data_IF_443632184258
#
_entry.id   IF_443632184258
#
_cell.length_a   1.000
_cell.length_b   1.000
_cell.length_c   1.000
_cell.angle_alpha   90.00
_cell.angle_beta   90.00
_cell.angle_gamma   90.00
#
_symmetry.space_group_name_H-M   'P 1'
#
loop_
_entity.id
_entity.type
_entity.pdbx_description
1 polymer ?
#
# COMPACT_ATOMS: atom_id res chain seq x y z
N UNK A 1 -54.16 -69.31 -7.37
CA UNK A 1 -54.39 -69.81 -6.31
C UNK A 1 -55.68 -70.16 -6.21
N UNK A 2 -56.43 -71.36 -6.78
CA UNK A 2 -57.61 -72.21 -6.88
C UNK A 2 -57.15 -73.59 -6.63
N UNK A 3 -57.85 -74.31 -5.63
CA UNK A 3 -57.77 -75.57 -5.29
C UNK A 3 -58.52 -76.33 -6.19
N UNK A 4 -58.89 -75.71 -7.19
CA UNK A 4 -59.88 -76.75 -8.16
C UNK A 4 -59.16 -77.58 -8.89
N UNK A 5 -57.83 -77.56 -9.31
CA UNK A 5 -56.56 -78.64 -9.93
C UNK A 5 -56.71 -79.90 -8.94
N UNK A 6 -57.26 -79.72 -7.56
CA UNK A 6 -57.20 -80.87 -6.72
C UNK A 6 -58.35 -81.96 -7.77
N UNK A 7 -58.30 -83.36 -8.01
CA UNK A 7 -58.83 -84.22 -8.47
C UNK A 7 -59.66 -84.71 -6.91
N UNK A 8 -60.94 -85.03 -6.66
CA UNK A 8 -61.27 -85.85 -5.48
C UNK A 8 -61.69 -87.08 -6.09
N UNK A 9 -61.85 -87.69 -5.25
CA UNK A 9 -61.85 -89.10 -5.37
C UNK A 9 -63.31 -89.82 -4.07
N UNK A 10 -63.05 -90.98 -4.25
CA UNK A 10 -64.00 -91.39 -3.17
C UNK A 10 -64.06 -91.43 -1.57
N UNK A 11 -63.19 -90.38 -1.67
CA UNK A 11 -62.61 -90.69 0.30
C UNK A 11 -61.86 -89.18 0.29
N UNK A 12 -62.09 -88.39 -0.79
CA UNK A 12 -61.39 -87.34 -0.43
C UNK A 12 -60.26 -86.92 -1.76
N UNK A 13 -58.99 -86.10 -1.49
CA UNK A 13 -58.26 -85.45 -3.00
C UNK A 13 -57.23 -86.90 -3.20
N UNK A 14 -56.92 -86.76 -3.99
CA UNK A 14 -56.29 -88.15 -4.48
C UNK A 14 -54.90 -88.01 -4.20
N UNK A 15 -54.30 -88.73 -3.95
CA UNK A 15 -52.85 -88.67 -3.00
C UNK A 15 -51.75 -87.86 -4.28
N UNK A 16 -51.71 -88.69 -5.32
CA UNK A 16 -51.23 -87.92 -6.57
C UNK A 16 -51.75 -86.49 -6.86
N UNK A 17 -52.73 -86.11 -6.97
CA UNK A 17 -53.04 -84.65 -7.44
C UNK A 17 -52.45 -83.91 -6.89
N UNK A 18 -52.58 -84.08 -5.37
CA UNK A 18 -52.05 -83.10 -4.01
C UNK A 18 -50.31 -83.01 -4.69
N UNK A 19 -49.72 -84.14 -4.65
CA UNK A 19 -47.87 -84.25 -4.94
C UNK A 19 -47.81 -83.05 -5.88
N UNK A 20 -48.54 -83.50 -7.19
CA UNK A 20 -48.83 -82.76 -8.49
C UNK A 20 -48.91 -81.33 -8.51
N UNK A 21 -50.29 -80.96 -7.40
CA UNK A 21 -50.27 -79.77 -7.01
C UNK A 21 -49.15 -78.63 -6.43
N UNK A 22 -48.65 -79.85 -5.42
CA UNK A 22 -47.34 -79.35 -3.99
C UNK A 22 -45.93 -78.97 -5.08
N UNK A 23 -45.78 -79.31 -6.09
CA UNK A 23 -44.86 -79.52 -6.65
C UNK A 23 -45.20 -78.31 -7.99
N UNK A 24 -45.83 -78.26 -8.26
CA UNK A 24 -46.24 -76.80 -9.39
C UNK A 24 -46.10 -75.66 -8.14
N UNK A 25 -46.79 -75.62 -6.76
CA UNK A 25 -46.25 -74.48 -6.46
C UNK A 25 -45.20 -74.15 -6.03
N UNK A 26 -44.01 -75.54 -5.11
CA UNK A 26 -42.99 -75.36 -5.53
C UNK A 26 -42.21 -74.23 -6.39
N UNK A 27 -42.92 -75.30 -7.99
CA UNK A 27 -41.76 -74.61 -9.02
C UNK A 27 -42.17 -73.38 -8.93
N UNK A 28 -43.38 -72.54 -9.17
CA UNK A 28 -43.88 -71.51 -9.11
C UNK A 28 -43.23 -70.48 -8.01
N UNK A 29 -43.05 -71.15 -7.18
CA UNK A 29 -42.28 -70.22 -5.53
C UNK A 29 -40.70 -69.75 -5.83
N UNK A 30 -39.94 -71.22 -6.31
CA UNK A 30 -38.86 -71.06 -7.01
C UNK A 30 -38.86 -70.38 -8.29
N UNK A 31 -39.07 -70.13 -8.84
CA UNK A 31 -39.19 -69.14 -10.18
C UNK A 31 -39.10 -67.99 -9.60
N UNK A 32 -40.18 -67.53 -8.51
CA UNK A 32 -40.75 -66.53 -7.78
C UNK A 32 -39.25 -65.55 -7.17
N UNK A 33 -38.44 -66.96 -6.64
CA UNK A 33 -37.53 -66.87 -5.74
C UNK A 33 -36.00 -66.22 -7.05
N UNK A 34 -35.96 -67.06 -7.66
CA UNK A 34 -35.00 -66.67 -8.54
C UNK A 34 -34.99 -65.13 -9.42
N UNK A 35 -36.39 -64.64 -9.52
CA UNK A 35 -36.23 -63.72 -10.64
C UNK A 35 -35.89 -62.41 -9.05
N UNK A 36 -36.66 -63.10 -8.02
CA UNK A 36 -36.25 -61.39 -6.88
C UNK A 36 -34.74 -61.61 -6.38
N UNK A 37 -33.95 -62.90 -6.79
CA UNK A 37 -32.83 -62.87 -6.50
C UNK A 37 -31.78 -62.36 -8.05
N UNK A 38 -32.45 -62.19 -8.98
CA UNK A 38 -32.01 -61.49 -9.80
C UNK A 38 -32.11 -60.35 -9.83
N UNK A 39 -33.48 -59.53 -9.29
CA UNK A 39 -33.64 -58.03 -9.26
C UNK A 39 -32.86 -57.80 -8.42
N UNK A 40 -32.69 -58.25 -6.93
CA UNK A 40 -31.96 -58.02 -5.82
C UNK A 40 -30.65 -57.64 -6.35
N UNK A 41 -29.77 -58.64 -7.15
CA UNK A 41 -28.40 -58.43 -7.70
C UNK A 41 -28.60 -57.08 -8.75
N UNK A 42 -30.01 -56.99 -9.30
CA UNK A 42 -29.48 -55.92 -10.57
C UNK A 42 -29.29 -54.58 -9.71
N UNK A 43 -30.13 -54.59 -9.03
CA UNK A 43 -30.26 -53.57 -7.86
C UNK A 43 -28.87 -53.03 -6.95
N UNK A 44 -28.25 -54.08 -6.88
CA UNK A 44 -26.88 -54.40 -6.07
C UNK A 44 -25.86 -53.74 -7.09
N UNK A 45 -26.02 -54.24 -8.13
CA UNK A 45 -25.20 -53.64 -9.32
C UNK A 45 -25.07 -52.12 -9.50
N UNK A 46 -26.08 -51.54 -9.73
CA UNK A 46 -26.73 -49.99 -10.16
C UNK A 46 -26.14 -49.24 -9.11
N UNK A 47 -26.35 -50.06 -7.45
CA UNK A 47 -26.07 -48.96 -6.67
C UNK A 47 -24.70 -48.87 -6.49
N UNK A 48 -23.72 -50.39 -6.52
CA UNK A 48 -22.18 -50.20 -6.71
C UNK A 48 -21.94 -49.33 -7.54
N UNK A 49 -22.29 -49.37 -8.66
CA UNK A 49 -21.95 -48.30 -9.91
C UNK A 49 -22.02 -47.11 -9.09
N UNK A 50 -23.38 -46.33 -8.81
CA UNK A 50 -23.60 -45.31 -8.23
C UNK A 50 -22.26 -44.77 -7.26
N UNK A 51 -22.08 -45.48 -6.50
CA UNK A 51 -21.04 -45.77 -5.10
C UNK A 51 -19.71 -45.23 -5.59
N UNK A 52 -19.72 -45.76 -6.31
CA UNK A 52 -18.35 -45.96 -7.40
C UNK A 52 -17.70 -44.50 -7.58
N UNK A 53 -18.83 -43.97 -8.60
CA UNK A 53 -19.28 -42.56 -9.29
C UNK A 53 -19.34 -41.36 -8.76
N UNK A 54 -19.59 -41.75 -7.38
CA UNK A 54 -20.20 -40.25 -6.36
C UNK A 54 -18.34 -40.58 -5.34
N UNK A 55 -17.77 -41.66 -5.48
CA UNK A 55 -16.31 -41.80 -4.83
C UNK A 55 -15.39 -41.05 -5.65
N UNK A 56 -15.14 -41.42 -7.19
CA UNK A 56 -14.60 -40.84 -8.07
C UNK A 56 -14.85 -39.18 -7.89
N UNK A 57 -16.20 -38.61 -7.82
CA UNK A 57 -16.10 -37.31 -7.77
C UNK A 57 -16.32 -36.61 -6.33
N UNK A 58 -16.12 -37.28 -5.50
CA UNK A 58 -15.41 -37.03 -4.15
C UNK A 58 -14.03 -36.83 -3.79
N UNK A 59 -13.74 -37.71 -4.72
CA UNK A 59 -11.99 -37.87 -5.04
C UNK A 59 -11.82 -36.75 -5.74
N UNK A 60 -11.73 -36.59 -6.71
CA UNK A 60 -11.87 -35.58 -7.84
C UNK A 60 -12.07 -33.71 -7.09
N UNK A 61 -13.25 -33.55 -6.25
CA UNK A 61 -13.37 -32.37 -5.91
C UNK A 61 -12.81 -32.01 -4.33
N UNK A 62 -12.01 -33.48 -3.72
CA UNK A 62 -11.12 -33.01 -2.95
C UNK A 62 -9.75 -32.49 -3.36
N UNK A 63 -9.41 -33.29 -4.19
CA UNK A 63 -8.50 -33.13 -5.44
C UNK A 63 -8.27 -31.05 -5.38
N UNK A 64 -9.51 -30.80 -6.16
CA UNK A 64 -9.54 -29.63 -6.62
C UNK A 64 -9.68 -28.60 -5.22
N UNK A 65 -10.01 -28.73 -4.10
CA UNK A 65 -10.07 -28.28 -3.12
C UNK A 65 -8.66 -28.13 -2.70
N UNK A 66 -8.01 -28.98 -2.54
CA UNK A 66 -6.94 -29.15 -1.60
C UNK A 66 -5.97 -27.77 -2.83
N UNK A 67 -6.15 -28.05 -4.50
CA UNK A 67 -5.05 -27.05 -5.05
C UNK A 67 -5.87 -25.53 -4.97
N UNK A 68 -6.60 -25.32 -4.58
CA UNK A 68 -7.14 -24.17 -4.46
C UNK A 68 -6.98 -23.83 -3.28
N UNK A 69 -6.54 -24.37 -2.34
CA UNK A 69 -6.05 -23.67 -1.22
C UNK A 69 -4.53 -23.71 -1.34
N UNK A 70 -3.77 -24.27 -2.16
CA UNK A 70 -2.81 -24.34 -2.17
C UNK A 70 -2.32 -22.81 -2.88
N UNK A 71 -2.94 -22.46 -3.81
CA UNK A 71 -3.11 -21.34 -4.58
C UNK A 71 -3.46 -20.57 -3.75
N UNK A 72 -4.21 -20.08 -3.20
CA UNK A 72 -4.59 -18.84 -2.00
C UNK A 72 -3.88 -19.11 -1.10
N UNK A 73 -2.43 -20.15 -0.71
CA UNK A 73 -1.35 -19.89 0.12
C UNK A 73 -0.40 -19.18 -0.76
N UNK A 74 -0.20 -19.27 -2.14
CA UNK A 74 0.42 -19.23 -2.60
C UNK A 74 0.09 -17.45 -2.87
N UNK A 75 -0.61 -17.15 -2.48
CA UNK A 75 -1.39 -15.71 -3.33
C UNK A 75 -1.10 -14.79 -1.95
N UNK A 76 -1.85 -15.46 -1.18
CA UNK A 76 -1.48 -14.87 0.36
C UNK A 76 0.02 -14.58 0.51
N UNK A 77 1.11 -15.50 0.54
CA UNK A 77 2.43 -15.57 0.71
C UNK A 77 2.97 -14.23 -0.42
N UNK A 78 2.32 -14.03 -1.61
CA UNK A 78 3.30 -13.43 -2.73
C UNK A 78 2.16 -11.67 -1.74
N UNK A 79 1.57 -11.98 -1.95
CA UNK A 79 0.78 -10.44 -1.42
C UNK A 79 1.67 -9.93 0.30
N UNK A 80 1.54 -10.72 0.79
CA UNK A 80 2.42 -10.35 2.05
C UNK A 80 4.26 -9.93 1.66
N UNK A 81 4.67 -10.40 0.45
CA UNK A 81 5.86 -9.90 0.22
C UNK A 81 6.01 -8.52 -0.64
N UNK A 82 4.82 -8.86 -1.20
CA UNK A 82 4.37 -7.16 -1.31
C UNK A 82 4.30 -5.90 -0.75
N UNK A 83 3.29 -6.55 0.05
CA UNK A 83 3.65 -5.34 1.44
C UNK A 83 4.78 -5.43 2.39
N UNK A 84 5.56 -6.23 2.40
CA UNK A 84 7.24 -5.83 3.05
C UNK A 84 7.72 -5.31 2.26
N UNK A 85 8.01 -5.77 1.25
CA UNK A 85 8.97 -4.76 -0.05
C UNK A 85 8.09 -3.26 -0.13
N UNK A 86 7.26 -3.08 -0.13
CA UNK A 86 6.62 -1.54 -0.01
C UNK A 86 6.99 -0.79 1.16
N UNK A 87 7.02 -1.62 1.70
CA UNK A 87 6.88 -0.83 3.45
C UNK A 87 8.97 -0.59 3.73
N UNK A 88 9.44 -1.60 2.94
CA UNK A 88 11.20 -1.35 2.76
C UNK A 88 10.95 -0.30 2.07
N UNK A 89 10.26 0.05 0.95
CA UNK A 89 10.92 1.56 0.10
C UNK A 89 10.25 2.05 0.15
N UNK A 90 9.18 2.63 1.49
CA UNK A 90 8.47 3.69 2.20
C UNK A 90 9.65 4.35 3.43
N UNK A 91 9.88 3.24 4.22
CA UNK A 91 11.12 3.81 4.56
C UNK A 91 12.47 4.23 3.99
N UNK A 92 13.38 3.24 3.11
CA UNK A 92 14.36 3.91 2.36
C UNK A 92 14.06 5.51 1.59
N UNK A 93 12.45 5.15 1.45
CA UNK A 93 12.30 6.87 0.54
C UNK A 93 12.04 7.93 1.93
N UNK A 94 11.87 7.94 2.56
CA UNK A 94 11.14 8.83 4.07
C UNK A 94 12.70 9.07 4.63
N UNK A 95 13.54 8.08 4.61
CA UNK A 95 14.98 8.05 5.32
C UNK A 95 15.77 8.91 4.26
N UNK A 96 15.82 8.70 3.07
CA UNK A 96 16.28 9.79 1.86
C UNK A 96 15.54 10.99 2.08
N UNK A 97 14.53 11.13 2.40
CA UNK A 97 13.49 12.36 2.58
C UNK A 97 13.93 13.54 3.59
N UNK A 98 14.70 12.67 4.96
CA UNK A 98 15.00 13.35 6.30
C UNK A 98 16.41 14.02 5.73
N UNK A 99 17.30 12.87 5.36
CA UNK A 99 18.59 12.90 4.84
C UNK A 99 18.74 14.10 4.08
N UNK A 100 18.11 14.53 2.80
CA UNK A 100 18.23 15.90 2.24
C UNK A 100 17.33 17.23 3.15
N UNK A 101 16.32 16.40 3.74
CA UNK A 101 15.92 18.15 4.91
C UNK A 101 16.46 18.58 5.82
N UNK A 102 17.80 17.68 6.04
CA UNK A 102 18.69 17.25 7.05
C UNK A 102 19.65 18.93 6.41
N UNK A 103 19.75 18.06 5.35
CA UNK A 103 21.09 18.63 4.17
C UNK A 103 20.25 20.21 4.18
N UNK A 104 19.46 20.33 3.51
CA UNK A 104 19.03 21.61 3.55
C UNK A 104 18.62 22.66 4.71
N UNK A 105 18.48 22.21 5.64
CA UNK A 105 18.43 23.03 6.63
C UNK A 105 19.93 23.48 7.51
N UNK A 106 20.70 22.43 7.49
CA UNK A 106 22.09 23.16 7.53
C UNK A 106 22.72 24.39 6.59
N UNK A 107 22.35 24.18 5.04
CA UNK A 107 22.29 25.28 4.44
C UNK A 107 22.18 26.69 4.65
N UNK A 108 20.97 26.08 4.80
CA UNK A 108 19.78 27.21 5.42
C UNK A 108 20.63 28.08 6.66
N UNK A 109 20.90 27.23 7.68
CA UNK A 109 21.59 27.96 8.86
C UNK A 109 22.72 28.56 8.47
N UNK A 110 23.69 27.57 7.66
CA UNK A 110 24.97 28.55 6.80
C UNK A 110 24.53 29.52 6.09
N UNK A 111 23.38 29.65 5.60
CA UNK A 111 23.29 31.07 4.61
C UNK A 111 23.08 31.98 5.58
N UNK A 112 22.15 32.22 6.69
CA UNK A 112 21.72 32.84 7.41
C UNK A 112 23.00 33.36 9.01
N UNK A 113 23.62 32.45 9.20
CA UNK A 113 24.87 32.56 9.59
C UNK A 113 26.37 33.97 8.76
N UNK A 114 26.11 33.53 7.31
CA UNK A 114 26.49 34.31 6.37
C UNK A 114 25.45 36.16 6.48
N UNK A 115 24.53 35.92 6.12
CA UNK A 115 24.03 36.86 5.96
C UNK A 115 23.85 37.75 7.76
N UNK A 116 24.23 37.43 8.39
CA UNK A 116 24.10 37.90 9.62
C UNK A 116 25.02 38.52 9.54
N UNK A 117 26.67 37.87 9.60
CA UNK A 117 27.71 38.45 9.15
C UNK A 117 28.30 39.58 8.50
N UNK A 118 27.48 39.39 7.09
CA UNK A 118 27.58 40.47 5.95
C UNK A 118 26.63 41.68 6.52
N UNK A 119 25.78 41.61 7.15
CA UNK A 119 24.65 42.54 8.22
C UNK A 119 25.78 43.13 9.46
N UNK A 120 26.72 42.43 10.46
CA UNK A 120 27.32 42.97 11.03
C UNK A 120 28.79 44.18 10.21
N UNK A 121 28.65 43.68 9.39
CA UNK A 121 30.29 44.39 8.92
C UNK A 121 29.32 45.63 7.93
N UNK A 122 28.00 45.89 7.41
CA UNK A 122 27.27 47.04 7.08
C UNK A 122 27.58 47.59 8.04
N UNK A 123 26.83 47.22 9.50
CA UNK A 123 26.68 48.24 10.34
C UNK A 123 28.49 48.47 10.83
N UNK A 124 29.08 48.00 11.26
CA UNK A 124 30.52 48.24 11.13
C UNK A 124 30.85 49.54 9.59
N UNK A 125 30.72 49.00 8.79
CA UNK A 125 31.21 50.32 8.04
C UNK A 125 29.93 52.10 7.67
N UNK A 126 28.26 51.63 8.29
CA UNK A 126 27.80 52.71 8.40
C UNK A 126 28.56 53.79 9.79
N UNK A 127 29.07 52.68 11.00
CA UNK A 127 29.41 53.68 12.18
C UNK A 127 30.93 54.23 11.65
N UNK A 128 31.67 53.57 10.73
CA UNK A 128 32.65 54.52 10.75
C UNK A 128 32.88 55.43 9.65
N UNK A 129 31.59 55.51 9.01
CA UNK A 129 31.20 56.72 7.54
C UNK A 129 30.51 57.51 8.44
N UNK A 130 29.90 57.44 9.31
CA UNK A 130 28.80 58.33 10.16
C UNK A 130 30.09 58.92 11.24
N UNK A 131 30.88 58.47 11.84
CA UNK A 131 31.95 59.01 12.70
C UNK A 131 33.22 59.49 11.68
N UNK A 132 33.05 59.56 10.87
CA UNK A 132 33.73 60.18 9.79
C UNK A 132 33.21 61.58 9.44
N UNK A 133 32.09 61.49 8.86
CA UNK A 133 31.48 62.68 8.82
C UNK A 133 31.16 63.34 10.09
N UNK A 134 31.01 62.81 11.54
CA UNK A 134 31.00 63.59 12.35
C UNK A 134 32.20 64.66 12.57
N UNK A 135 33.19 63.61 12.39
CA UNK A 135 34.68 64.56 12.52
C UNK A 135 34.75 65.52 11.42
N UNK A 136 34.35 65.25 10.43
CA UNK A 136 34.59 66.26 9.39
C UNK A 136 33.55 67.56 9.64
N UNK A 137 32.37 67.11 10.13
CA UNK A 137 31.50 68.88 10.53
C UNK A 137 32.45 69.08 12.01
N UNK A 138 32.88 68.46 12.73
CA UNK A 138 33.72 69.01 13.66
C UNK A 138 34.50 70.03 13.83
N UNK A 139 35.62 69.61 12.31
CA UNK A 139 36.89 69.99 11.90
C UNK A 139 35.76 71.23 11.16
N UNK A 140 34.91 71.10 10.44
CA UNK A 140 34.14 72.45 9.55
C UNK A 140 33.80 73.59 10.94
N UNK A 141 33.63 73.07 11.86
CA UNK A 141 33.32 74.38 12.59
C UNK A 141 34.27 74.95 13.39
N UNK A 142 35.05 73.91 13.51
CA UNK A 142 36.16 74.60 14.05
C UNK A 142 36.60 75.72 13.69
N UNK A 143 36.98 75.70 12.00
CA UNK A 143 37.90 75.98 10.79
C UNK A 143 36.88 77.29 10.73
N UNK A 144 35.20 77.48 10.66
CA UNK A 144 34.64 78.36 10.85
C UNK A 144 34.85 78.99 12.00
N UNK A 145 34.75 78.61 13.13
CA UNK A 145 35.27 79.36 14.22
C UNK A 145 36.31 80.76 14.07
N UNK A 146 37.93 79.41 13.62
CA UNK A 146 39.00 79.96 13.41
C UNK A 146 38.37 81.41 12.38
N UNK A 147 37.71 81.27 11.05
CA UNK A 147 37.86 82.31 10.35
C UNK A 147 36.74 83.27 11.09
N UNK A 148 35.95 83.01 11.71
CA UNK A 148 35.07 84.23 12.61
C UNK A 148 36.05 84.87 13.67
N UNK A 149 36.37 84.21 14.01
CA UNK A 149 37.86 85.17 15.25
C UNK A 149 38.82 85.84 13.91
N UNK A 150 39.32 85.40 13.04
CA UNK A 150 40.29 86.60 12.23
C UNK A 150 39.27 87.57 11.68
N UNK A 151 37.78 87.43 11.38
CA UNK A 151 37.34 88.18 10.89
C UNK A 151 37.06 88.93 12.16
N UNK A 152 36.78 88.86 13.05
CA UNK A 152 36.40 89.59 14.32
C UNK A 152 37.79 90.67 14.82
N UNK A 153 38.76 90.05 14.80
CA UNK A 153 40.26 90.71 15.27
C UNK A 153 40.48 91.83 13.89
N UNK A 154 40.06 91.85 12.22
CA UNK A 154 40.36 92.50 11.38
C UNK A 154 38.95 93.03 10.71
N UNK A 155 38.67 93.83 11.74
CA UNK A 155 37.14 94.44 10.86
C UNK A 155 36.90 95.36 9.37
N UNK A 156 38.29 95.87 9.57
CA UNK A 156 38.75 96.71 8.49
C UNK A 156 39.86 96.40 7.05
N UNK A 157 39.96 95.03 7.08
CA UNK A 157 40.95 94.62 5.71
C UNK A 157 40.56 93.35 4.88
N UNK A 158 40.24 93.79 3.94
CA UNK A 158 39.03 93.41 2.64
C UNK A 158 39.87 91.69 2.56
N UNK A 159 38.85 91.19 2.58
CA UNK A 159 38.53 89.58 2.30
C UNK A 159 38.48 89.52 0.85
N UNK A 160 38.98 90.17 0.16
CA UNK A 160 38.50 90.09 -1.48
C UNK A 160 39.69 89.30 -2.43
N UNK A 161 40.76 88.59 -1.51
CA UNK A 161 41.57 88.29 -2.53
C UNK A 161 40.94 86.72 -3.06
N UNK A 162 40.17 86.19 -3.06
CA UNK A 162 39.42 85.29 -3.67
C UNK A 162 38.64 85.55 -4.54
N UNK A 163 39.19 86.16 -5.87
CA UNK A 163 38.98 87.03 -7.36
C UNK A 163 38.52 85.43 -7.91
N UNK A 164 36.86 85.68 -8.23
CA UNK A 164 36.51 84.71 -9.43
C UNK A 164 36.91 84.64 -10.69
N UNK A 165 37.56 84.00 -11.10
CA UNK A 165 37.83 83.50 -12.15
C UNK A 165 36.70 83.77 -13.54
N UNK A 166 36.30 85.31 -13.89
CA UNK A 166 35.68 85.87 -14.78
C UNK A 166 36.40 86.15 -15.86
N UNK A 167 36.95 85.78 -16.90
CA UNK A 167 36.71 85.97 -18.29
C UNK A 167 36.90 87.50 -18.44
N UNK A 168 38.01 87.58 -19.87
CA UNK A 168 37.59 88.42 -20.80
C UNK A 168 38.99 87.73 -21.90
N UNK A 169 39.21 86.98 -22.87
CA UNK A 169 38.37 88.01 -24.34
C UNK A 169 39.16 89.26 -24.43
N UNK A 170 40.70 88.97 -25.27
CA UNK A 170 41.02 89.60 -26.62
C UNK A 170 42.03 89.22 -26.96
#
# INVERSE_FOLDING_TARGET
>A
MKLDQLKKGFWGYKKASVYEYITMMEEEFSEKLAEKVTEQKKQEEEYRTQITSLEEELSRVRKELEEQKQEQMNVAAALMEAVRYKDELQQEAQEKMQEERAAWEKKLEEGAKELNGYQKQIAKVREMVQGLLQSMDAKSEEVEMQIQTVKAACPRHNMTLFERNQTEEA
#
